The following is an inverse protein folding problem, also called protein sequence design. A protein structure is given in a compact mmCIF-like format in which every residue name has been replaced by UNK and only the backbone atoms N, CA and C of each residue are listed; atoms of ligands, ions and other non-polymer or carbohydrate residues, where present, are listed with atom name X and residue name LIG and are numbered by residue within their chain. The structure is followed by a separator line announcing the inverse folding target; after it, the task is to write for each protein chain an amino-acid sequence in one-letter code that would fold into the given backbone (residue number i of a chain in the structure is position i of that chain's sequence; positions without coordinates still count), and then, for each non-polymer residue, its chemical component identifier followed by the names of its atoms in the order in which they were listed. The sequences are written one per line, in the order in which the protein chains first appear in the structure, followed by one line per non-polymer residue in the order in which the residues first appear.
data_IF_068350219534
#
_entry.id   IF_068350219534
#
_cell.length_a   1.000
_cell.length_b   1.000
_cell.length_c   1.000
_cell.angle_alpha   90.00
_cell.angle_beta   90.00
_cell.angle_gamma   90.00
#
_symmetry.space_group_name_H-M   'P 1'
#
loop_
_entity.id
_entity.type
_entity.pdbx_description
1 polymer ?
#
# COMPACT_ATOMS: atom_id res chain seq x y z
N UNK A 1 -6.62 3.70 3.93
CA UNK A 1 -7.00 2.60 3.04
C UNK A 1 -8.58 2.77 3.14
N UNK A 2 -8.81 3.09 1.50
CA UNK A 2 -10.19 2.63 0.97
C UNK A 2 -9.49 1.70 -0.38
N UNK A 3 -10.25 0.43 -0.19
CA UNK A 3 -9.81 -0.35 -1.24
C UNK A 3 -11.13 -0.52 -1.95
N UNK A 4 -10.90 -0.53 -3.34
CA UNK A 4 -12.18 -1.18 -4.03
C UNK A 4 -10.97 -2.42 -4.77
N UNK A 5 -11.59 -3.44 -4.45
CA UNK A 5 -11.42 -4.45 -5.41
C UNK A 5 -12.33 -5.60 -5.65
N UNK A 6 -12.21 -6.09 -6.97
CA UNK A 6 -12.81 -6.86 -7.76
C UNK A 6 -12.19 -8.76 -7.78
N UNK A 7 -12.28 -9.12 -6.83
CA UNK A 7 -12.17 -10.87 -7.23
C UNK A 7 -12.92 -11.24 -8.05
N UNK A 8 -12.66 -12.03 -8.90
CA UNK A 8 -12.72 -13.13 -9.56
C UNK A 8 -12.56 -14.24 -9.60
N UNK A 9 -13.51 -15.37 -9.11
CA UNK A 9 -13.44 -16.53 -8.79
C UNK A 9 -12.84 -17.51 -10.29
N UNK A 10 -11.21 -18.21 -10.62
CA UNK A 10 -11.11 -19.24 -11.30
C UNK A 10 -11.87 -19.93 -11.21
N UNK A 11 -11.36 -21.02 -9.63
CA UNK A 11 -11.64 -21.69 -9.67
C UNK A 11 -12.21 -21.96 -8.03
N UNK A 12 -12.81 -23.26 -7.49
CA UNK A 12 -13.13 -23.21 -6.29
C UNK A 12 -12.09 -23.02 -5.20
N UNK A 13 -11.14 -23.56 -5.39
CA UNK A 13 -9.82 -22.91 -4.41
C UNK A 13 -8.96 -21.74 -4.69
N UNK A 14 -9.05 -21.42 -6.09
CA UNK A 14 -8.34 -20.27 -6.41
C UNK A 14 -8.72 -18.73 -7.24
N UNK A 15 -8.76 -17.56 -6.77
CA UNK A 15 -9.58 -16.06 -6.67
C UNK A 15 -8.52 -15.49 -7.61
N UNK A 16 -8.55 -14.58 -8.59
CA UNK A 16 -8.06 -13.78 -8.53
C UNK A 16 -8.57 -12.37 -8.64
N UNK A 17 -8.20 -11.44 -7.94
CA UNK A 17 -8.63 -10.13 -8.70
C UNK A 17 -7.83 -8.80 -8.67
N UNK A 18 -8.45 -7.91 -8.81
CA UNK A 18 -7.43 -6.37 -9.11
C UNK A 18 -8.56 -5.34 -8.56
N UNK A 19 -8.07 -4.67 -8.27
CA UNK A 19 -9.09 -3.36 -7.31
C UNK A 19 -7.99 -1.95 -7.72
N UNK A 20 -8.44 -0.69 -7.54
CA UNK A 20 -7.89 0.42 -7.14
C UNK A 20 -7.67 0.79 -5.82
N UNK A 21 -6.59 1.16 -5.72
CA UNK A 21 -6.69 1.46 -4.01
C UNK A 21 -6.77 3.11 -3.69
N UNK A 22 -6.69 3.73 -2.62
CA UNK A 22 -6.51 4.97 -2.09
C UNK A 22 -6.12 5.12 -0.88
N UNK A 23 -5.04 5.97 -0.80
CA UNK A 23 -4.47 5.45 0.45
C UNK A 23 -3.85 6.94 1.19
N UNK A 24 -4.04 7.49 2.23
CA UNK A 24 -3.95 8.78 2.89
C UNK A 24 -2.45 8.31 3.72
N UNK A 25 -1.46 8.52 3.08
CA UNK A 25 -0.46 8.70 3.76
C UNK A 25 0.62 9.27 4.50
N UNK A 26 0.45 9.45 6.04
CA UNK A 26 0.41 10.53 7.05
C UNK A 26 2.33 10.55 7.21
N UNK A 27 2.89 11.24 6.76
CA UNK A 27 4.56 10.97 7.32
C UNK A 27 4.71 11.94 8.52
N UNK A 28 4.39 11.19 9.67
CA UNK A 28 5.16 11.97 10.90
C UNK A 28 6.15 11.71 11.26
N UNK A 29 7.52 12.56 10.99
CA UNK A 29 8.78 12.21 11.61
C UNK A 29 9.46 13.24 12.60
N UNK A 30 9.39 12.85 13.87
CA UNK A 30 9.86 13.26 15.23
C UNK A 30 11.45 13.57 15.37
N UNK A 31 12.20 14.15 14.63
CA UNK A 31 13.31 14.18 15.63
C UNK A 31 13.86 14.96 16.69
N UNK A 32 14.10 14.74 17.38
CA UNK A 32 15.29 15.26 18.62
C UNK A 32 16.50 15.50 17.95
N UNK A 33 16.83 16.82 18.49
CA UNK A 33 18.09 17.39 17.94
C UNK A 33 18.65 16.54 19.21
N UNK A 34 20.12 17.12 19.29
CA UNK A 34 20.75 16.65 20.83
C UNK A 34 20.55 18.11 21.77
N UNK A 35 20.04 19.26 20.96
CA UNK A 35 20.42 20.81 21.21
C UNK A 35 18.77 21.17 21.88
N UNK A 36 17.79 20.21 22.48
CA UNK A 36 16.61 20.55 22.99
C UNK A 36 15.35 20.93 21.78
N UNK A 37 15.57 21.37 20.80
CA UNK A 37 14.84 21.99 19.34
C UNK A 37 13.90 20.58 19.14
N UNK A 38 12.78 20.26 19.14
CA UNK A 38 12.18 19.45 18.18
C UNK A 38 11.70 19.70 17.31
N UNK A 39 11.92 18.72 16.01
CA UNK A 39 11.67 19.38 14.91
C UNK A 39 10.27 18.57 14.26
N UNK A 40 9.04 18.91 14.01
CA UNK A 40 7.82 18.00 13.86
C UNK A 40 7.16 18.00 12.10
N UNK A 41 8.39 17.40 11.45
CA UNK A 41 7.54 17.50 9.75
C UNK A 41 6.46 16.58 9.84
N UNK A 42 5.30 17.09 9.64
CA UNK A 42 4.34 15.97 9.15
C UNK A 42 3.49 16.60 7.95
N UNK A 43 3.65 15.69 7.00
CA UNK A 43 3.62 15.42 5.92
C UNK A 43 2.45 14.84 5.43
N UNK A 44 1.40 15.42 4.50
CA UNK A 44 -0.10 14.49 4.43
C UNK A 44 0.16 14.06 2.83
N UNK A 45 0.45 12.73 2.46
CA UNK A 45 0.59 12.72 0.95
C UNK A 45 -0.51 11.78 1.09
N UNK A 46 -1.08 11.82 -0.15
CA UNK A 46 -2.05 10.92 -1.09
C UNK A 46 -1.48 9.97 -2.09
N UNK A 47 -1.72 8.38 -1.73
CA UNK A 47 -1.32 7.13 -2.62
C UNK A 47 -2.63 6.72 -3.76
N UNK A 48 -2.56 6.68 -4.62
CA UNK A 48 -3.81 5.88 -5.47
C UNK A 48 -3.09 5.47 -6.02
N UNK A 49 -3.50 3.89 -6.91
CA UNK A 49 -3.12 3.04 -7.29
C UNK A 49 -4.01 1.79 -7.85
N UNK A 50 -3.49 1.00 -8.27
CA UNK A 50 -3.99 -0.67 -8.44
C UNK A 50 -3.52 -1.44 -7.72
N UNK A 51 -4.17 -2.65 -7.06
CA UNK A 51 -3.68 -3.94 -6.48
C UNK A 51 -4.27 -5.25 -7.69
N UNK A 52 -3.51 -6.09 -7.67
CA UNK A 52 -3.49 -7.57 -8.05
C UNK A 52 -3.18 -8.42 -7.21
N UNK A 53 -4.56 -9.54 -6.80
CA UNK A 53 -4.37 -10.66 -5.94
C UNK A 53 -4.82 -11.45 -6.33
N UNK A 54 -3.52 -12.58 -5.98
CA UNK A 54 -4.02 -13.97 -6.06
C UNK A 54 -4.11 -15.14 -4.61
N UNK A 55 -5.73 -15.16 -4.34
CA UNK A 55 -6.03 -15.93 -3.37
C UNK A 55 -6.02 -17.48 -3.66
N UNK A 56 -5.10 -18.29 -3.34
CA UNK A 56 -5.39 -20.00 -3.18
C UNK A 56 -5.18 -20.53 -1.59
N UNK A 57 -6.58 -20.96 -1.89
CA UNK A 57 -6.84 -22.11 -0.30
C UNK A 57 -6.26 -23.05 -0.66
N UNK A 58 -4.92 -22.96 0.40
CA UNK A 58 -3.96 -24.34 0.75
C UNK A 58 -5.01 -25.27 1.46
N UNK A 59 -5.87 -25.08 2.67
CA UNK A 59 -7.00 -25.68 2.93
C UNK A 59 -8.11 -25.05 3.31
N UNK A 60 -9.05 -25.89 4.18
CA UNK A 60 -10.12 -25.20 4.48
C UNK A 60 -10.26 -24.17 5.48
N UNK A 61 -8.90 -24.09 6.32
CA UNK A 61 -8.63 -23.28 7.40
C UNK A 61 -7.72 -21.92 6.57
N UNK A 62 -7.12 -22.16 5.81
CA UNK A 62 -5.20 -21.76 5.29
C UNK A 62 -5.88 -21.00 3.82
N UNK A 63 -5.59 -20.04 3.87
CA UNK A 63 -6.02 -18.74 2.15
C UNK A 63 -4.09 -18.70 1.98
N UNK A 64 -3.75 -18.75 1.31
CA UNK A 64 -2.37 -18.40 0.87
C UNK A 64 -2.44 -16.71 -0.25
N UNK A 65 -2.65 -15.78 0.34
CA UNK A 65 -3.02 -14.58 -0.64
C UNK A 65 -1.41 -14.07 -1.00
N UNK A 66 -1.50 -14.11 -2.71
CA UNK A 66 0.01 -13.34 -2.97
C UNK A 66 -1.04 -11.83 -3.71
N UNK A 67 -0.38 -10.98 -3.27
CA UNK A 67 -0.55 -10.05 -4.30
C UNK A 67 0.82 -9.09 -4.69
N UNK A 68 0.51 -7.28 -5.83
CA UNK A 68 1.21 -6.81 -6.32
C UNK A 68 0.39 -5.81 -6.63
N UNK A 69 0.50 -4.60 -5.60
CA UNK A 69 0.99 -3.13 -5.87
C UNK A 69 1.37 -2.21 -6.71
N UNK A 70 0.74 -1.50 -7.19
CA UNK A 70 1.47 -0.53 -8.18
C UNK A 70 0.41 0.83 -7.50
N UNK A 71 1.61 1.77 -6.27
CA UNK A 71 0.92 3.06 -6.07
C UNK A 71 1.57 4.30 -6.25
N UNK A 72 1.05 4.91 -7.16
CA UNK A 72 1.37 6.55 -7.32
C UNK A 72 1.26 7.39 -5.83
N UNK A 73 2.47 7.77 -5.52
CA UNK A 73 1.94 8.49 -4.37
C UNK A 73 2.34 10.41 -4.42
N UNK A 74 1.40 10.55 -4.54
CA UNK A 74 1.41 12.38 -4.73
C UNK A 74 1.50 12.83 -3.52
N UNK A 75 2.37 12.46 -2.73
CA UNK A 75 3.88 13.21 -1.71
C UNK A 75 4.34 14.41 -2.48
N UNK A 76 4.17 15.65 -2.19
CA UNK A 76 4.54 16.86 -2.67
C UNK A 76 6.11 17.25 -1.64
N UNK A 77 6.88 16.41 -1.76
CA UNK A 77 7.92 17.02 -0.87
C UNK A 77 8.67 18.51 -2.16
N UNK A 78 8.39 19.73 -1.30
CA UNK A 78 8.73 20.60 -1.66
C UNK A 78 10.52 20.56 -0.97
N UNK A 79 11.62 20.78 -2.10
CA UNK A 79 12.60 20.97 -1.43
C UNK A 79 13.05 21.62 -2.65
N UNK A 80 13.52 23.08 -2.28
CA UNK A 80 13.83 24.14 -3.31
C UNK A 80 13.78 23.89 -4.97
N UNK A 81 13.44 24.06 -5.56
CA UNK A 81 12.78 24.72 -7.05
C UNK A 81 12.74 23.30 -7.85
N UNK A 82 13.42 21.98 -7.85
CA UNK A 82 12.95 20.91 -8.24
C UNK A 82 11.60 19.80 -7.86
N UNK A 83 10.35 20.27 -8.88
CA UNK A 83 9.55 18.71 -8.38
C UNK A 83 9.79 17.78 -8.81
N UNK A 84 10.10 16.96 -8.13
CA UNK A 84 10.82 15.16 -8.24
C UNK A 84 9.41 14.71 -7.81
N UNK A 85 8.62 14.34 -8.84
CA UNK A 85 7.29 13.46 -8.92
C UNK A 85 7.63 12.30 -8.29
N UNK A 86 6.95 11.72 -7.01
CA UNK A 86 7.31 10.49 -6.53
C UNK A 86 6.82 9.57 -7.59
N UNK A 87 7.81 8.92 -7.80
CA UNK A 87 8.17 8.41 -9.17
C UNK A 87 7.68 6.72 -9.48
N UNK A 88 6.19 6.79 -9.00
CA UNK A 88 5.67 4.99 -8.97
C UNK A 88 6.62 4.07 -7.71
N UNK A 89 5.78 3.60 -7.17
CA UNK A 89 5.88 2.51 -6.12
C UNK A 89 5.12 1.15 -7.05
N UNK A 90 6.43 -0.01 -7.01
CA UNK A 90 5.53 -1.27 -6.88
C UNK A 90 6.35 -2.16 -5.63
N UNK A 91 4.92 -2.48 -5.13
CA UNK A 91 5.04 -3.56 -3.89
C UNK A 91 4.37 -4.88 -4.24
N UNK A 92 5.29 -5.80 -3.76
CA UNK A 92 4.58 -6.92 -3.97
C UNK A 92 4.41 -7.66 -2.13
N UNK A 93 3.21 -8.19 -2.04
CA UNK A 93 3.00 -8.78 -0.32
C UNK A 93 2.62 -10.21 -0.90
N UNK A 94 3.09 -10.91 0.02
CA UNK A 94 2.60 -12.70 -0.03
C UNK A 94 1.72 -12.77 1.49
N UNK A 95 0.97 -13.30 1.85
CA UNK A 95 0.15 -13.50 3.26
C UNK A 95 -0.32 -14.51 3.29
N UNK A 96 -0.40 -15.12 4.58
CA UNK A 96 -1.37 -16.43 4.88
C UNK A 96 -2.35 -15.86 5.82
N UNK A 97 -3.55 -16.02 5.48
CA UNK A 97 -4.44 -15.90 6.26
C UNK A 97 -5.70 -17.37 6.36
N UNK A 98 -5.77 -16.93 8.01
CA UNK A 98 -6.77 -18.57 8.01
C UNK A 98 -7.74 -17.80 8.44
N UNK A 99 -8.96 -18.89 7.91
CA UNK A 99 -10.27 -18.91 8.52
C UNK A 99 -10.54 -18.86 10.00
N UNK A 100 -11.14 -18.12 10.37
CA UNK A 100 -12.12 -18.58 11.55
C UNK A 100 -13.45 -18.56 12.05
#
# INVERSE_FOLDING_TARGET
MANYDYLYGITDDFRVGGGAHLDLSKFENKGSASDGESWKLSDTGFAYGVQLAAIYDITKNVEFELGLSHTRHTAKLKVDDETDKLKYATSGYAAINFKF
#
